data_IF_488440692269
#
_entry.id   IF_488440692269
#
_cell.length_a   1.000
_cell.length_b   1.000
_cell.length_c   1.000
_cell.angle_alpha   90.00
_cell.angle_beta   90.00
_cell.angle_gamma   90.00
#
_symmetry.space_group_name_H-M   'P 1'
#
loop_
_entity.id
_entity.type
_entity.pdbx_description
1 polymer ?
#
# COMPACT_ATOMS: atom_id res chain seq x y z
N UNK A 1 -15.33 -11.91 4.29
CA UNK A 1 -14.95 -13.21 3.91
C UNK A 1 -13.85 -13.64 3.50
N UNK A 2 -13.73 -13.17 2.10
CA UNK A 2 -12.10 -13.30 1.50
C UNK A 2 -10.84 -12.43 1.88
N UNK A 3 -11.22 -11.37 2.54
CA UNK A 3 -10.36 -10.66 3.25
C UNK A 3 -9.57 -11.25 3.88
N UNK A 4 -10.42 -11.47 4.96
CA UNK A 4 -10.24 -12.01 5.93
C UNK A 4 -9.21 -13.76 5.89
N UNK A 5 -9.80 -14.08 4.95
CA UNK A 5 -9.07 -15.47 4.32
C UNK A 5 -7.80 -15.01 4.21
N UNK A 6 -7.22 -14.12 2.90
CA UNK A 6 -6.05 -13.80 2.19
C UNK A 6 -5.63 -13.64 3.61
N UNK A 7 -6.26 -12.44 4.29
CA UNK A 7 -5.13 -12.20 6.06
C UNK A 7 -5.13 -13.21 6.26
N UNK A 8 -5.47 -14.38 6.89
CA UNK A 8 -5.27 -15.31 7.58
C UNK A 8 -4.04 -16.04 7.36
N UNK A 9 -4.33 -16.19 6.21
CA UNK A 9 -3.01 -17.11 5.37
C UNK A 9 -1.70 -16.56 4.91
N UNK A 10 -1.96 -14.82 5.19
CA UNK A 10 -0.43 -13.76 5.42
C UNK A 10 -0.21 -13.95 6.85
N UNK A 11 -1.33 -14.07 7.68
CA UNK A 11 -0.81 -14.41 9.09
C UNK A 11 0.54 -15.57 9.39
N UNK A 12 -0.39 -16.48 8.33
CA UNK A 12 0.64 -17.66 9.18
C UNK A 12 1.71 -18.10 8.05
N UNK A 13 1.99 -16.74 7.52
CA UNK A 13 3.57 -16.99 6.34
C UNK A 13 3.20 -17.94 5.37
N UNK A 14 2.13 -18.32 4.64
CA UNK A 14 1.38 -19.13 3.50
C UNK A 14 0.73 -18.10 2.65
N UNK A 15 0.63 -16.81 2.70
CA UNK A 15 -0.58 -16.66 1.36
C UNK A 15 -0.24 -16.83 0.24
N UNK A 16 0.25 -17.75 -0.36
CA UNK A 16 0.17 -18.54 -1.53
C UNK A 16 -0.65 -19.36 -1.39
N UNK A 17 -1.09 -19.90 -0.24
CA UNK A 17 -2.41 -20.84 -0.74
C UNK A 17 -3.76 -20.60 -0.40
N UNK A 18 -3.77 -19.03 -0.72
CA UNK A 18 -5.31 -18.22 -0.77
C UNK A 18 -5.24 -18.03 -2.70
N UNK A 19 -4.18 -18.23 -3.03
CA UNK A 19 -4.16 -18.39 -4.94
C UNK A 19 -5.45 -19.26 -4.81
N UNK A 20 -5.70 -18.90 -6.57
CA UNK A 20 -7.36 -19.78 -6.91
C UNK A 20 -6.26 -20.91 -7.72
N UNK A 21 -7.07 -22.57 -7.11
CA UNK A 21 -6.66 -23.43 -7.58
C UNK A 21 -6.21 -23.61 -8.99
N UNK A 22 -6.89 -23.04 -9.66
CA UNK A 22 -7.07 -23.64 -11.05
C UNK A 22 -5.67 -22.26 -11.93
N UNK A 23 -5.16 -21.93 -11.54
CA UNK A 23 -3.65 -21.25 -11.61
C UNK A 23 -2.41 -22.18 -11.75
N UNK A 24 -3.25 -23.25 -10.85
CA UNK A 24 -2.01 -24.64 -11.15
C UNK A 24 -1.27 -24.37 -10.88
N UNK A 25 0.48 -24.88 -11.21
CA UNK A 25 1.79 -24.77 -10.99
C UNK A 25 2.64 -24.17 -11.80
N UNK A 26 2.24 -23.31 -12.58
CA UNK A 26 3.09 -22.93 -13.55
C UNK A 26 2.75 -21.50 -13.54
N UNK A 27 3.13 -20.50 -12.28
CA UNK A 27 3.24 -19.46 -12.40
C UNK A 27 4.47 -18.90 -11.21
N UNK A 28 4.74 -17.37 -11.42
CA UNK A 28 5.76 -16.63 -10.55
C UNK A 28 5.26 -16.27 -9.26
N UNK A 29 5.55 -17.49 -8.27
CA UNK A 29 5.45 -17.09 -6.80
C UNK A 29 5.81 -15.51 -6.49
N UNK A 30 6.89 -14.67 -6.94
CA UNK A 30 6.87 -13.55 -6.39
C UNK A 30 5.44 -12.71 -6.88
N UNK A 31 5.20 -12.60 -8.29
CA UNK A 31 3.89 -12.10 -8.79
C UNK A 31 2.12 -12.59 -8.15
N UNK A 32 2.18 -13.65 -7.99
CA UNK A 32 1.59 -14.00 -7.01
C UNK A 32 1.50 -13.46 -5.66
N UNK A 33 2.10 -13.37 -5.02
CA UNK A 33 2.24 -12.75 -3.44
C UNK A 33 2.16 -11.22 -3.60
N UNK A 34 2.61 -10.65 -4.65
CA UNK A 34 2.33 -9.05 -4.90
C UNK A 34 1.25 -8.83 -4.98
N UNK A 35 0.45 -9.56 -5.80
CA UNK A 35 -1.09 -9.38 -5.96
C UNK A 35 -1.81 -9.57 -4.86
N UNK A 36 -1.77 -10.58 -4.00
CA UNK A 36 -2.20 -10.30 -3.30
C UNK A 36 -1.94 -9.63 -1.60
N UNK A 37 -0.83 -9.26 -1.66
CA UNK A 37 -0.74 -8.40 -0.80
C UNK A 37 -1.07 -6.80 -0.92
N UNK A 38 -0.74 -6.62 -2.49
CA UNK A 38 -1.43 -5.59 -3.14
C UNK A 38 -3.27 -5.60 -3.01
N UNK A 39 -3.72 -6.43 -2.90
CA UNK A 39 -5.12 -6.76 -3.14
C UNK A 39 -5.61 -6.42 -1.89
N UNK A 40 -4.68 -7.11 -0.50
CA UNK A 40 -5.30 -6.40 0.68
C UNK A 40 -4.78 -5.04 0.85
N UNK A 41 -4.17 -4.49 0.59
CA UNK A 41 -3.82 -2.73 0.69
C UNK A 41 -5.07 -1.88 -0.07
N UNK A 42 -5.46 -2.62 -0.93
CA UNK A 42 -6.54 -2.17 -1.99
C UNK A 42 -8.19 -2.14 -1.48
N UNK A 43 -8.38 -3.27 -0.72
CA UNK A 43 -9.28 -3.87 0.54
C UNK A 43 -8.94 -2.89 1.54
N UNK A 44 -8.64 -2.04 1.61
CA UNK A 44 -8.14 -1.15 3.66
C UNK A 44 -9.08 -0.81 3.64
N UNK A 45 -9.92 -0.92 5.45
CA UNK A 45 -10.76 -0.60 6.12
C UNK A 45 -10.81 1.20 5.94
N UNK A 46 -9.59 1.78 6.13
CA UNK A 46 -9.20 2.62 6.13
C UNK A 46 -9.09 3.55 4.52
N UNK A 47 -9.82 4.40 4.07
CA UNK A 47 -9.40 4.71 2.22
C UNK A 47 -7.87 5.54 2.27
N UNK A 48 -7.62 5.71 3.29
CA UNK A 48 -6.22 6.73 3.54
C UNK A 48 -5.13 5.73 3.19
N UNK A 49 -5.40 4.52 3.94
CA UNK A 49 -4.37 3.45 3.63
C UNK A 49 -4.35 3.07 2.43
N UNK A 50 -5.65 3.11 0.94
CA UNK A 50 -5.60 2.17 -0.13
C UNK A 50 -4.37 3.06 -1.35
N UNK A 51 -3.90 2.29 -2.21
CA UNK A 51 -3.19 3.21 -3.37
C UNK A 51 -3.98 3.61 -3.99
N UNK A 52 -3.14 4.69 -4.48
CA UNK A 52 -3.99 5.77 -5.60
C UNK A 52 -3.43 4.45 -6.77
N UNK A 53 -4.77 4.58 -7.76
CA UNK A 53 -4.92 3.87 -9.09
C UNK A 53 -3.31 3.81 -10.07
N UNK A 54 -2.65 5.20 -9.65
CA UNK A 54 -1.22 5.35 -10.23
C UNK A 54 -0.34 4.61 -9.84
N UNK A 55 -0.30 4.61 -8.22
CA UNK A 55 0.43 3.26 -7.99
C UNK A 55 0.22 2.13 -8.27
N UNK A 56 -1.10 1.65 -7.79
CA UNK A 56 -1.37 0.45 -8.51
C UNK A 56 -0.96 -0.27 -9.86
N UNK A 57 -0.78 0.53 -10.44
CA UNK A 57 -0.22 0.21 -11.79
C UNK A 57 0.82 0.30 -11.82
N UNK A 58 2.15 0.73 -11.22
CA UNK A 58 3.50 1.00 -11.10
C UNK A 58 3.66 -0.67 -10.20
N UNK A 59 2.92 -1.01 -9.36
CA UNK A 59 3.29 -2.38 -8.99
C UNK A 59 3.16 -3.73 -10.05
N UNK A 60 1.65 -3.62 -10.83
CA UNK A 60 1.47 -4.81 -11.50
C UNK A 60 2.11 -4.82 -12.59
N UNK A 61 2.83 -3.31 -13.00
CA UNK A 61 3.87 -3.10 -13.85
C UNK A 61 5.12 -3.67 -13.94
N UNK A 62 5.62 -3.83 -12.98
CA UNK A 62 7.08 -3.65 -11.77
C UNK A 62 7.53 -2.65 -12.33
N UNK A 63 7.15 -1.25 -12.28
CA UNK A 63 8.14 -0.07 -11.93
C UNK A 63 8.37 0.14 -10.83
N UNK A 64 7.53 -0.54 -9.70
CA UNK A 64 7.76 -0.40 -8.39
C UNK A 64 7.75 -1.11 -7.90
N UNK A 65 8.47 -1.85 -6.54
CA UNK A 65 8.33 -3.02 -5.52
C UNK A 65 7.51 -2.78 -4.53
N UNK A 66 6.55 -3.06 -4.31
CA UNK A 66 5.35 -3.44 -2.70
C UNK A 66 6.28 -2.86 -1.74
N UNK A 67 6.32 -1.74 -0.86
CA UNK A 67 6.87 -1.54 0.39
C UNK A 67 6.85 -3.11 0.88
N UNK A 68 8.04 -2.91 2.03
CA UNK A 68 8.16 -4.36 3.00
C UNK A 68 6.79 -4.14 3.96
N UNK A 69 5.19 -4.86 3.54
CA UNK A 69 4.47 -5.00 4.49
C UNK A 69 4.44 -6.35 5.84
N UNK A 70 4.22 -6.08 6.67
CA UNK A 70 3.96 -6.88 7.99
C UNK A 70 2.68 -7.22 7.83
N UNK A 71 1.80 -8.14 8.55
CA UNK A 71 0.60 -8.60 8.83
C UNK A 71 0.05 -7.72 10.03
N UNK A 72 1.05 -7.25 10.75
CA UNK A 72 0.77 -6.17 11.49
C UNK A 72 0.46 -4.68 11.63
N UNK A 73 1.00 -4.13 10.39
CA UNK A 73 1.21 -2.91 9.56
C UNK A 73 0.10 -2.70 8.58
N UNK A 74 -0.96 -3.93 8.18
CA UNK A 74 -1.97 -3.79 7.64
C UNK A 74 -2.92 -3.66 8.47
N UNK A 75 -3.21 -4.22 9.69
CA UNK A 75 -4.06 -3.73 10.83
C UNK A 75 -4.16 -2.93 11.81
N UNK A 76 -2.77 -2.73 12.09
CA UNK A 76 -2.38 -0.61 12.93
C UNK A 76 -2.67 0.01 11.76
N UNK A 77 -3.09 1.29 12.44
CA UNK A 77 -3.27 2.62 11.50
C UNK A 77 -1.72 3.23 11.40
N UNK A 78 -0.67 2.07 10.94
CA UNK A 78 0.90 2.53 11.30
C UNK A 78 1.34 2.94 9.87
N UNK A 79 0.50 3.44 8.77
CA UNK A 79 1.56 3.64 7.53
C UNK A 79 1.39 4.91 7.22
N UNK A 80 0.98 5.68 8.54
CA UNK A 80 1.49 7.31 8.63
C UNK A 80 2.54 7.75 9.04
N UNK A 81 3.41 6.33 9.05
CA UNK A 81 4.56 7.17 9.70
C UNK A 81 6.12 6.57 8.24
N UNK A 82 5.63 5.73 7.88
CA UNK A 82 6.61 5.61 6.74
C UNK A 82 6.34 6.18 5.51
N UNK A 83 5.36 6.35 4.98
CA UNK A 83 4.48 6.86 4.09
C UNK A 83 5.43 8.55 4.11
N UNK A 84 5.30 8.98 5.02
CA UNK A 84 5.80 10.67 5.24
C UNK A 84 6.99 10.87 4.91
N UNK A 85 8.21 9.56 5.38
CA UNK A 85 9.79 10.10 5.25
C UNK A 85 10.23 10.03 3.65
N UNK A 86 9.32 9.13 3.05
CA UNK A 86 9.95 9.56 1.62
C UNK A 86 9.27 10.18 0.72
N UNK A 87 8.05 11.39 1.47
CA UNK A 87 8.16 12.79 0.73
C UNK A 87 8.60 13.92 1.74
N UNK A 88 9.81 13.43 2.19
CA UNK A 88 10.73 14.57 2.73
C UNK A 88 11.75 14.63 2.36
N UNK A 89 11.64 13.93 1.46
CA UNK A 89 13.44 14.12 0.55
C UNK A 89 13.15 14.64 -0.94
N UNK A 90 11.96 15.50 -1.11
CA UNK A 90 11.96 15.95 -2.31
C UNK A 90 10.95 16.76 -2.35
N UNK A 91 11.78 18.37 -2.27
CA UNK A 91 11.04 19.18 -2.42
C UNK A 91 11.94 20.69 -2.10
N UNK A 92 13.29 21.10 -3.02
CA UNK A 92 13.64 21.93 -3.18
C UNK A 92 12.97 23.21 -3.72
N UNK A 93 12.60 23.97 -4.10
CA UNK A 93 12.12 24.99 -4.71
C UNK A 93 10.67 25.72 -4.35
N UNK A 94 10.87 26.96 -3.96
CA UNK A 94 10.43 28.54 -4.61
C UNK A 94 9.03 28.96 -4.23
N UNK A 95 8.84 29.53 -2.70
CA UNK A 95 7.96 31.07 -2.93
C UNK A 95 6.25 30.74 -3.27
N UNK A 96 5.97 31.20 -2.47
CA UNK A 96 4.54 32.20 -2.65
C UNK A 96 4.17 32.80 -1.23
N UNK A 97 4.12 34.73 -0.81
CA UNK A 97 3.80 35.03 0.30
C UNK A 97 2.76 34.95 1.34
N UNK A 98 2.75 35.00 2.20
CA UNK A 98 1.88 35.32 3.41
C UNK A 98 1.76 36.40 3.23
N UNK A 99 -0.03 36.57 2.82
CA UNK A 99 -0.70 38.09 3.24
C UNK A 99 -1.26 38.15 4.60
N UNK A 100 -0.80 39.01 5.63
CA UNK A 100 -1.19 39.14 6.69
C UNK A 100 -2.72 40.06 6.65
N UNK A 101 -3.30 39.30 7.20
CA UNK A 101 -4.58 39.89 7.52
C UNK A 101 -4.39 40.69 8.90
N UNK A 102 -4.06 41.79 8.21
CA UNK A 102 -4.29 43.07 9.47
C UNK A 102 -5.97 43.33 10.25
N UNK A 103 -6.00 43.00 10.95
CA UNK A 103 -7.36 42.96 11.98
C UNK A 103 -6.91 44.57 12.54
N UNK A 104 -7.93 45.63 12.76
CA UNK A 104 -7.52 46.42 13.42
C UNK A 104 -9.62 47.87 13.25
N UNK A 105 -10.38 47.41 13.54
CA UNK A 105 -11.58 48.22 14.20
C UNK A 105 -12.49 49.20 13.46
#
# INVERSE_FOLDING_TARGET
>A
LLVDLVFGFWIEGNILDAKDPNLGTKYDQREVEMVLKLGLLCSHSDPRGRPTMGQVLNYLSGDAMLPDLSPLDFRGNGIHHRLSELSMMSTGGSSMVDSILSGGR
#
